data_IF_298340993392
#
_entry.id   IF_298340993392
#
_cell.length_a   1.000
_cell.length_b   1.000
_cell.length_c   1.000
_cell.angle_alpha   90.00
_cell.angle_beta   90.00
_cell.angle_gamma   90.00
#
_symmetry.space_group_name_H-M   'P 1'
#
loop_
_entity.id
_entity.type
_entity.pdbx_description
1 polymer ?
#
# COMPACT_ATOMS: atom_id res chain seq x y z
N UNK A 1 12.84 36.83 -60.26
CA UNK A 1 12.55 35.39 -60.40
C UNK A 1 13.25 34.58 -59.53
N UNK A 2 12.87 33.97 -58.17
CA UNK A 2 14.36 33.71 -57.55
C UNK A 2 13.19 32.24 -57.04
N UNK A 3 13.67 31.46 -57.43
CA UNK A 3 12.79 29.82 -57.14
C UNK A 3 14.09 29.41 -55.97
N UNK A 4 13.31 29.59 -54.58
CA UNK A 4 13.91 28.89 -53.18
C UNK A 4 13.33 27.71 -53.52
N UNK A 5 13.99 26.17 -53.98
CA UNK A 5 14.30 24.53 -53.43
C UNK A 5 13.66 24.53 -52.11
N UNK A 6 12.92 24.68 -51.52
CA UNK A 6 13.27 23.75 -50.44
C UNK A 6 13.63 22.00 -50.52
N UNK A 7 14.44 22.19 -49.35
CA UNK A 7 14.57 20.29 -48.96
C UNK A 7 13.83 19.65 -48.16
N UNK A 8 13.82 17.94 -49.00
CA UNK A 8 12.39 17.62 -48.16
C UNK A 8 13.23 17.20 -46.69
N UNK A 9 12.47 17.72 -45.45
CA UNK A 9 13.21 17.35 -44.20
C UNK A 9 12.87 15.15 -44.00
N UNK A 10 14.22 15.31 -43.84
CA UNK A 10 14.41 13.69 -43.55
C UNK A 10 13.98 13.15 -42.24
N UNK A 11 12.75 13.33 -41.83
CA UNK A 11 12.59 12.99 -40.38
C UNK A 11 13.19 11.83 -40.01
N UNK A 12 13.95 11.40 -38.93
CA UNK A 12 14.76 9.77 -38.44
C UNK A 12 13.58 9.01 -38.36
N UNK A 13 13.18 7.97 -39.09
CA UNK A 13 12.48 6.65 -38.49
C UNK A 13 13.10 5.88 -37.30
N UNK A 14 12.22 6.64 -35.95
CA UNK A 14 12.61 6.07 -34.78
C UNK A 14 11.99 4.55 -34.81
N UNK A 15 12.74 3.52 -34.65
CA UNK A 15 11.69 2.41 -34.72
C UNK A 15 10.83 2.77 -33.52
N UNK A 16 8.99 2.17 -34.01
CA UNK A 16 8.27 2.21 -32.86
C UNK A 16 8.62 0.81 -31.59
N UNK A 17 9.19 1.64 -30.68
CA UNK A 17 8.68 0.51 -29.09
C UNK A 17 7.38 0.13 -29.19
N UNK A 18 7.19 -1.31 -29.62
CA UNK A 18 6.39 -2.02 -29.11
C UNK A 18 4.98 -1.74 -28.37
N UNK A 19 4.53 -0.89 -28.55
CA UNK A 19 3.56 -0.21 -26.86
C UNK A 19 2.64 -1.52 -26.25
N UNK A 20 3.72 -1.55 -25.19
CA UNK A 20 3.25 -3.25 -24.50
C UNK A 20 1.53 -2.86 -24.02
N UNK A 21 0.66 -3.80 -24.31
CA UNK A 21 -0.59 -3.41 -24.14
C UNK A 21 -0.87 -2.77 -22.58
N UNK A 22 -1.84 -1.48 -22.63
CA UNK A 22 -1.78 -0.69 -21.01
C UNK A 22 -2.23 -2.29 -19.80
N UNK A 23 -3.07 -3.12 -20.28
CA UNK A 23 -3.43 -4.61 -19.15
C UNK A 23 -1.57 -5.35 -18.97
N UNK A 24 -0.82 -5.29 -19.69
CA UNK A 24 0.24 -6.43 -19.64
C UNK A 24 1.21 -5.68 -18.90
N UNK A 25 1.49 -4.46 -18.83
CA UNK A 25 2.08 -3.40 -18.38
C UNK A 25 1.75 -3.16 -17.00
N UNK A 26 -0.02 -3.38 -16.69
CA UNK A 26 -0.47 -3.24 -15.29
C UNK A 26 -0.35 -4.85 -14.89
N UNK A 27 -0.52 -5.87 -15.26
CA UNK A 27 -0.45 -6.91 -14.44
C UNK A 27 0.68 -7.32 -14.41
N UNK A 28 2.23 -7.11 -15.16
CA UNK A 28 3.18 -6.94 -14.76
C UNK A 28 3.53 -6.04 -13.50
N UNK A 29 3.16 -5.00 -13.59
CA UNK A 29 3.13 -4.52 -12.03
C UNK A 29 2.89 -4.83 -10.96
N UNK A 30 1.79 -5.23 -11.00
CA UNK A 30 1.09 -5.88 -9.49
C UNK A 30 1.73 -7.32 -9.90
N UNK A 31 2.04 -8.44 -10.26
CA UNK A 31 2.66 -9.25 -10.21
C UNK A 31 4.29 -8.78 -9.35
N UNK A 32 5.19 -8.18 -9.85
CA UNK A 32 6.27 -7.61 -9.46
C UNK A 32 6.02 -6.83 -8.04
N UNK A 33 4.93 -6.57 -8.26
CA UNK A 33 4.42 -5.78 -6.67
C UNK A 33 4.20 -7.16 -5.13
N UNK A 34 3.44 -7.98 -5.76
CA UNK A 34 3.28 -8.86 -4.67
C UNK A 34 4.30 -9.64 -4.54
N UNK A 35 5.22 -9.93 -5.38
CA UNK A 35 7.09 -11.17 -5.59
C UNK A 35 7.26 -9.90 -4.42
N UNK A 36 7.85 -8.49 -4.79
CA UNK A 36 8.31 -7.66 -4.13
C UNK A 36 7.80 -7.75 -2.46
N UNK A 37 6.63 -7.61 -1.87
CA UNK A 37 5.82 -8.06 -0.85
C UNK A 37 6.47 -9.20 0.00
N UNK A 38 6.32 -10.34 -0.94
CA UNK A 38 6.66 -11.56 -0.63
C UNK A 38 8.02 -11.82 -0.08
N UNK A 39 8.50 -11.06 -0.66
CA UNK A 39 10.66 -10.96 -0.08
C UNK A 39 10.47 -10.17 1.37
N UNK A 40 9.80 -8.86 1.56
CA UNK A 40 9.55 -8.12 2.26
C UNK A 40 9.11 -9.14 3.65
N UNK A 41 8.32 -9.92 3.56
CA UNK A 41 7.88 -10.38 5.22
C UNK A 41 9.28 -11.90 5.06
N UNK A 42 9.92 -12.19 4.01
CA UNK A 42 11.17 -12.83 4.62
C UNK A 42 12.53 -11.86 5.08
N UNK A 43 12.12 -10.82 4.89
CA UNK A 43 13.59 -9.56 5.58
C UNK A 43 13.15 -9.28 6.72
N UNK A 44 11.31 -9.02 7.23
CA UNK A 44 11.44 -8.37 8.18
C UNK A 44 11.47 -9.49 9.26
N UNK A 45 11.04 -11.04 8.97
CA UNK A 45 11.17 -11.88 9.69
C UNK A 45 12.90 -11.79 9.98
N UNK A 46 13.65 -11.90 9.44
CA UNK A 46 14.79 -12.02 9.21
C UNK A 46 15.79 -11.37 10.24
N UNK A 47 15.28 -9.95 9.98
CA UNK A 47 15.75 -8.58 10.93
C UNK A 47 15.03 -9.05 12.41
N UNK A 48 14.22 -9.17 12.80
CA UNK A 48 13.22 -9.58 13.98
C UNK A 48 13.93 -10.13 14.90
N UNK A 49 14.95 -10.82 14.44
CA UNK A 49 16.02 -12.25 14.99
C UNK A 49 17.16 -11.08 15.61
N UNK A 50 17.53 -10.14 15.40
CA UNK A 50 18.79 -9.42 15.38
C UNK A 50 18.12 -8.27 16.61
N UNK A 51 16.71 -7.76 15.64
CA UNK A 51 16.38 -6.00 15.98
C UNK A 51 15.07 -6.01 16.43
N UNK A 52 14.31 -5.78 17.55
CA UNK A 52 13.42 -5.96 18.23
C UNK A 52 12.22 -5.89 16.91
N UNK A 53 10.98 -5.75 16.64
CA UNK A 53 10.11 -5.46 16.04
C UNK A 53 10.04 -3.99 15.92
N UNK A 54 10.08 -3.27 16.75
CA UNK A 54 9.58 -1.76 16.30
C UNK A 54 11.01 -1.11 15.94
N UNK A 55 12.08 -1.66 16.37
CA UNK A 55 13.46 -0.95 15.33
C UNK A 55 13.35 -1.59 14.04
N UNK A 56 13.05 -2.99 13.66
CA UNK A 56 12.85 -2.86 12.06
C UNK A 56 11.59 -2.08 11.67
N UNK A 57 10.56 -1.43 12.37
CA UNK A 57 10.09 -0.80 11.53
C UNK A 57 10.05 0.11 11.23
N UNK A 58 11.04 1.03 12.73
CA UNK A 58 11.38 2.49 12.32
C UNK A 58 13.25 2.43 11.44
N UNK A 59 13.17 1.54 11.26
CA UNK A 59 14.50 1.55 10.15
C UNK A 59 13.32 1.40 8.73
N UNK A 60 13.03 0.31 8.59
CA UNK A 60 11.97 0.57 7.18
C UNK A 60 11.15 1.62 6.89
N UNK A 61 10.82 2.60 7.64
CA UNK A 61 10.27 3.86 7.31
C UNK A 61 11.62 5.07 7.04
N UNK A 62 12.40 4.72 8.07
CA UNK A 62 13.44 5.40 7.75
C UNK A 62 14.70 5.34 6.34
N UNK A 63 14.92 4.28 6.43
CA UNK A 63 14.81 4.19 4.75
C UNK A 63 14.32 4.49 3.55
N UNK A 64 12.58 4.11 3.77
CA UNK A 64 11.93 4.53 2.69
C UNK A 64 11.94 5.99 2.61
N UNK A 65 11.92 6.53 3.78
CA UNK A 65 11.76 8.02 3.35
C UNK A 65 13.21 8.45 2.92
N UNK A 66 14.25 8.31 2.98
CA UNK A 66 15.67 8.48 2.25
C UNK A 66 15.59 8.66 1.20
N UNK A 67 15.38 7.53 0.51
CA UNK A 67 15.02 6.74 -0.95
C UNK A 67 14.21 7.41 -1.28
N UNK A 68 12.82 7.55 -0.97
CA UNK A 68 12.09 8.77 -2.08
C UNK A 68 12.58 9.83 -1.78
N UNK A 69 12.76 10.71 -0.67
CA UNK A 69 13.60 11.99 -0.74
C UNK A 69 14.57 11.92 -1.61
N UNK A 70 15.26 11.12 -1.89
CA UNK A 70 16.61 11.35 -2.86
C UNK A 70 15.89 10.96 -4.54
N UNK A 71 14.94 10.26 -4.50
CA UNK A 71 14.02 9.79 -5.72
C UNK A 71 13.73 11.71 -6.12
N UNK A 72 12.69 11.84 -5.35
CA UNK A 72 12.01 13.45 -5.37
C UNK A 72 13.16 14.45 -5.45
N UNK A 73 14.54 14.48 -4.95
CA UNK A 73 15.32 14.93 -5.17
C UNK A 73 15.72 15.21 -6.45
N UNK A 74 16.26 14.09 -6.92
CA UNK A 74 16.69 14.17 -8.09
C UNK A 74 15.43 14.05 -9.65
N UNK A 75 14.61 13.69 -9.52
CA UNK A 75 13.36 14.29 -10.58
C UNK A 75 13.31 16.02 -10.65
N UNK A 76 13.73 16.38 -9.60
CA UNK A 76 13.37 17.87 -8.86
C UNK A 76 14.14 18.64 -10.11
N UNK A 77 15.26 18.21 -9.60
CA UNK A 77 17.06 18.80 -9.74
C UNK A 77 16.61 17.99 -11.52
N UNK A 78 16.19 17.49 -12.15
CA UNK A 78 15.98 16.82 -13.71
C UNK A 78 15.03 17.99 -14.65
N UNK A 79 14.08 18.67 -13.68
CA UNK A 79 12.77 19.14 -14.35
C UNK A 79 12.66 20.58 -14.09
N UNK A 80 13.76 21.20 -13.87
CA UNK A 80 14.04 22.72 -13.55
C UNK A 80 13.61 23.45 -14.81
N UNK A 81 13.23 23.18 -15.66
CA UNK A 81 12.24 23.41 -16.66
C UNK A 81 11.14 23.61 -16.58
N UNK A 82 10.30 23.16 -15.56
CA UNK A 82 8.84 22.52 -15.48
C UNK A 82 8.02 23.08 -14.47
N UNK A 83 8.95 24.00 -13.38
CA UNK A 83 8.25 24.15 -12.38
C UNK A 83 7.18 25.43 -12.78
N UNK A 84 6.59 25.06 -13.62
CA UNK A 84 4.96 25.98 -13.75
C UNK A 84 3.78 25.41 -12.67
N UNK A 85 3.37 25.69 -11.51
CA UNK A 85 2.56 25.02 -10.91
C UNK A 85 1.61 24.34 -11.83
N UNK A 86 0.98 23.40 -11.60
CA UNK A 86 0.24 22.87 -12.24
C UNK A 86 -1.09 23.54 -11.55
N UNK A 87 -1.80 24.57 -12.85
CA UNK A 87 -3.04 25.22 -12.20
C UNK A 87 -4.07 24.29 -11.72
N UNK A 88 -4.12 22.94 -12.56
CA UNK A 88 -5.33 22.13 -11.42
C UNK A 88 -4.97 21.39 -10.28
N UNK A 89 -3.90 21.67 -9.62
CA UNK A 89 -3.68 21.48 -8.08
C UNK A 89 -3.95 22.24 -7.01
N UNK A 90 -5.21 21.29 -6.90
CA UNK A 90 -5.57 22.90 -5.49
C UNK A 90 -4.66 22.81 -4.26
N UNK A 91 -4.75 23.34 -3.81
CA UNK A 91 -3.24 24.01 -2.64
C UNK A 91 -3.90 22.77 -1.68
N UNK A 92 -2.79 22.24 -0.52
CA UNK A 92 -3.05 21.43 0.20
C UNK A 92 -3.95 22.11 1.58
N UNK A 93 -5.33 22.08 2.30
CA UNK A 93 -5.81 22.81 3.38
C UNK A 93 -5.53 22.15 4.34
N UNK A 94 -5.39 22.76 5.82
CA UNK A 94 -5.10 22.39 6.89
C UNK A 94 -5.85 20.78 7.36
N UNK A 95 -7.02 20.22 6.49
CA UNK A 95 -7.34 19.27 7.01
C UNK A 95 -6.95 18.22 5.97
N UNK A 96 -6.75 18.39 4.50
CA UNK A 96 -5.91 17.67 3.99
C UNK A 96 -4.51 17.13 4.65
N UNK A 97 -3.88 18.29 5.16
CA UNK A 97 -2.24 17.74 5.98
C UNK A 97 -2.95 16.71 7.37
N UNK A 98 -4.00 17.16 8.07
CA UNK A 98 -4.44 16.32 8.95
C UNK A 98 -5.21 14.51 8.97
N UNK A 99 -5.69 14.51 7.35
CA UNK A 99 -5.90 13.37 7.05
C UNK A 99 -4.60 13.02 6.76
N UNK A 100 -3.65 13.11 6.07
CA UNK A 100 -1.76 12.17 5.65
C UNK A 100 -1.28 12.01 6.79
N UNK A 101 -1.63 13.28 8.28
CA UNK A 101 -1.01 12.45 9.19
C UNK A 101 -1.47 11.26 9.99
N UNK A 102 -3.11 11.36 9.73
CA UNK A 102 -3.59 10.40 10.24
C UNK A 102 -3.74 8.97 9.43
N UNK A 103 -3.60 9.15 7.91
CA UNK A 103 -3.51 7.87 7.62
C UNK A 103 -1.97 7.31 7.70
N UNK A 104 -0.84 8.27 7.82
CA UNK A 104 0.60 7.72 8.70
C UNK A 104 0.95 7.11 9.49
N UNK A 105 -0.37 7.78 10.90
CA UNK A 105 0.18 7.00 12.36
C UNK A 105 -0.80 6.07 12.14
N UNK A 106 -1.92 6.06 11.33
CA UNK A 106 -2.90 4.40 11.46
C UNK A 106 -1.75 3.57 10.66
N UNK A 107 -0.63 3.66 9.79
CA UNK A 107 -0.01 2.93 8.92
C UNK A 107 1.00 2.52 9.64
N UNK A 108 1.37 3.61 10.56
CA UNK A 108 2.61 2.92 11.38
C UNK A 108 2.08 2.05 12.44
N UNK A 109 0.74 2.41 12.94
CA UNK A 109 -0.36 1.78 14.22
C UNK A 109 -0.28 -0.07 13.97
N UNK A 110 -0.81 0.34 12.44
CA UNK A 110 -0.88 -1.16 11.83
C UNK A 110 0.59 -2.32 11.74
N UNK A 111 1.05 -1.74 11.47
CA UNK A 111 2.74 -2.41 10.96
C UNK A 111 3.41 -2.75 12.80
N UNK A 112 3.20 -1.83 13.08
CA UNK A 112 3.33 -1.48 15.18
C UNK A 112 2.68 -2.79 16.24
N UNK A 113 1.49 -3.18 15.36
CA UNK A 113 0.80 -4.12 16.35
C UNK A 113 1.01 -5.72 15.39
N UNK A 114 1.16 -5.52 14.16
CA UNK A 114 1.19 -6.34 13.58
C UNK A 114 2.45 -7.02 14.00
N UNK A 115 3.90 -6.60 14.09
CA UNK A 115 4.92 -6.87 14.36
C UNK A 115 5.02 -7.65 15.46
N UNK A 116 4.43 -6.51 16.78
CA UNK A 116 4.34 -6.92 17.72
C UNK A 116 3.54 -8.21 18.51
N UNK A 117 2.54 -8.21 17.74
CA UNK A 117 1.46 -10.15 17.78
C UNK A 117 2.63 -11.01 17.43
N UNK A 118 3.05 -10.96 16.26
CA UNK A 118 4.34 -12.18 15.59
C UNK A 118 5.21 -12.33 17.10
N UNK A 119 5.91 -11.68 18.06
CA UNK A 119 6.56 -12.24 19.00
C UNK A 119 5.22 -12.36 20.07
N UNK A 120 4.44 -12.49 20.02
CA UNK A 120 3.18 -13.23 20.89
C UNK A 120 2.48 -14.13 21.09
N UNK A 121 2.35 -14.41 19.66
CA UNK A 121 1.47 -15.87 19.06
C UNK A 121 2.02 -16.00 18.06
N UNK A 122 1.57 -17.25 17.02
CA UNK A 122 2.11 -18.20 16.55
C UNK A 122 1.92 -16.86 14.99
N UNK A 123 2.86 -17.08 13.87
CA UNK A 123 2.76 -16.70 12.76
C UNK A 123 1.45 -16.58 12.09
N UNK A 124 0.97 -17.90 12.07
CA UNK A 124 -0.07 -18.12 11.96
C UNK A 124 -1.90 -17.57 12.15
N UNK A 125 -1.72 -17.08 13.24
CA UNK A 125 -2.69 -16.79 14.08
C UNK A 125 -2.74 -15.16 13.41
N UNK A 126 -1.26 -14.34 13.89
CA UNK A 126 -0.88 -13.18 13.59
C UNK A 126 -1.48 -12.93 12.18
N UNK A 127 -1.42 -13.42 11.24
CA UNK A 127 -1.37 -13.25 9.79
C UNK A 127 -2.90 -13.43 9.19
N UNK A 128 -3.26 -14.80 10.07
CA UNK A 128 -5.16 -14.80 9.85
C UNK A 128 -6.07 -13.61 10.20
N UNK A 129 -5.74 -13.63 11.69
CA UNK A 129 -6.43 -12.00 12.60
C UNK A 129 -5.71 -10.81 11.79
N UNK A 130 -4.18 -11.04 10.67
CA UNK A 130 -4.57 -9.54 10.46
C UNK A 130 -5.49 -9.03 8.80
N UNK A 131 -4.97 -10.56 8.45
CA UNK A 131 -5.95 -10.99 7.01
C UNK A 131 -7.65 -10.65 6.99
N UNK A 132 -7.98 -10.24 8.34
CA UNK A 132 -9.22 -9.84 8.69
C UNK A 132 -9.56 -8.23 8.11
N UNK A 133 -8.19 -7.52 7.82
CA UNK A 133 -8.62 -6.18 7.50
C UNK A 133 -9.82 -5.88 6.58
N UNK A 134 -10.12 -6.42 5.17
CA UNK A 134 -11.65 -6.70 4.51
C UNK A 134 -12.61 -6.71 5.00
N UNK A 135 -12.42 -7.38 6.12
CA UNK A 135 -14.06 -7.61 6.92
C UNK A 135 -13.96 -6.23 7.93
N UNK A 136 -13.21 -5.87 8.60
CA UNK A 136 -13.11 -4.39 9.11
C UNK A 136 -13.62 -3.24 8.01
N UNK A 137 -12.99 -3.20 6.74
CA UNK A 137 -12.38 -2.06 6.00
C UNK A 137 -14.05 -2.16 5.66
N UNK A 138 -14.62 -3.42 5.45
CA UNK A 138 -16.31 -3.26 4.82
C UNK A 138 -17.28 -2.81 6.26
N UNK A 139 -16.70 -3.17 7.18
CA UNK A 139 -17.74 -2.29 8.48
C UNK A 139 -17.93 -1.53 8.49
N UNK A 140 -16.36 -0.94 8.68
CA UNK A 140 -16.31 0.60 8.06
C UNK A 140 -17.02 1.72 7.34
N UNK A 141 -16.90 0.94 6.54
CA UNK A 141 -17.48 1.63 4.80
C UNK A 141 -18.95 1.53 5.22
N UNK A 142 -19.47 0.51 5.37
CA UNK A 142 -20.94 0.48 5.95
C UNK A 142 -21.19 1.25 7.04
N UNK A 143 -20.42 1.30 8.24
CA UNK A 143 -20.87 2.62 9.22
C UNK A 143 -20.58 3.69 9.18
N UNK A 144 -19.30 4.09 8.66
CA UNK A 144 -18.99 5.94 8.61
C UNK A 144 -19.97 6.22 7.71
N UNK A 145 -19.45 5.60 6.26
CA UNK A 145 -20.13 6.03 4.85
C UNK A 145 -20.90 5.40 4.18
N UNK A 146 -21.79 4.58 5.51
CA UNK A 146 -23.16 4.14 4.94
C UNK A 146 -22.80 3.84 3.87
N UNK A 147 -21.86 3.08 3.13
CA UNK A 147 -21.71 2.31 1.59
C UNK A 147 -23.04 0.66 1.73
N UNK A 148 -23.58 0.75 0.64
CA UNK A 148 -24.15 -0.41 0.96
C UNK A 148 -23.53 -1.74 -0.34
N UNK A 149 -23.40 -2.66 0.44
CA UNK A 149 -22.52 -3.71 -0.33
C UNK A 149 -23.30 -4.85 -1.13
N UNK A 150 -23.58 -5.18 -2.30
CA UNK A 150 -24.74 -6.26 -2.91
C UNK A 150 -23.85 -7.63 -2.41
N UNK A 151 -24.78 -8.83 -2.80
CA UNK A 151 -24.53 -9.88 -2.32
C UNK A 151 -23.56 -10.83 -2.52
N UNK A 152 -23.10 -10.48 -4.19
CA UNK A 152 -21.80 -11.14 -4.65
C UNK A 152 -20.73 -10.43 -4.07
N UNK A 153 -20.38 -9.52 -3.90
CA UNK A 153 -19.29 -9.00 -3.25
C UNK A 153 -19.35 -9.84 -1.43
N UNK A 154 -20.37 -9.48 -1.04
CA UNK A 154 -20.39 -10.36 0.82
C UNK A 154 -20.17 -11.34 0.75
N UNK A 155 -20.86 -12.21 -0.76
CA UNK A 155 -20.28 -13.60 -0.83
C UNK A 155 -18.41 -13.78 -0.99
N UNK A 156 -18.35 -12.91 -2.05
CA UNK A 156 -16.62 -13.16 -2.45
C UNK A 156 -16.07 -12.63 -0.82
N UNK A 157 -16.53 -11.64 -0.02
CA UNK A 157 -15.46 -11.36 1.24
C UNK A 157 -15.01 -12.68 2.11
N UNK A 158 -17.02 -13.31 1.86
CA UNK A 158 -16.71 -14.50 2.82
C UNK A 158 -16.01 -16.00 2.04
N UNK A 159 -15.98 -15.78 1.52
CA UNK A 159 -14.99 -17.24 0.82
C UNK A 159 -13.81 -16.73 0.86
N UNK A 160 -13.13 -15.35 0.82
CA UNK A 160 -11.90 -14.98 1.02
C UNK A 160 -11.38 -15.08 2.48
N UNK A 161 -12.48 -15.12 3.65
CA UNK A 161 -12.63 -15.20 4.38
C UNK A 161 -12.16 -16.71 5.32
N UNK A 162 -12.87 -17.29 4.47
CA UNK A 162 -13.15 -18.83 4.83
C UNK A 162 -11.48 -19.29 4.03
N UNK A 163 -11.06 -18.88 2.91
CA UNK A 163 -9.69 -19.17 2.74
C UNK A 163 -8.69 -19.44 3.33
N UNK A 164 -8.77 -17.64 3.53
CA UNK A 164 -7.62 -17.38 4.85
C UNK A 164 -7.40 -17.95 6.27
N UNK A 165 -8.80 -18.52 6.74
CA UNK A 165 -8.69 -19.20 7.67
C UNK A 165 -7.93 -21.04 7.36
N UNK A 166 -8.44 -21.27 6.38
CA UNK A 166 -7.94 -22.72 5.74
C UNK A 166 -6.59 -22.72 5.68
N UNK A 167 -6.12 -21.91 5.50
CA UNK A 167 -4.77 -21.79 5.08
C UNK A 167 -3.93 -21.80 6.11
N UNK A 168 -3.94 -21.34 7.59
CA UNK A 168 -3.43 -21.03 8.75
C UNK A 168 -4.23 -22.16 9.94
N UNK A 169 -5.03 -22.99 9.27
CA UNK A 169 -5.75 -23.85 10.21
C UNK A 169 -4.93 -24.87 11.13
N UNK A 170 -3.69 -25.37 10.49
CA UNK A 170 -2.41 -26.11 10.28
C UNK A 170 -1.62 -25.85 11.92
N UNK A 171 -2.02 -24.60 11.49
CA UNK A 171 -0.93 -23.59 12.77
C UNK A 171 -1.22 -23.15 13.80
N UNK A 172 -2.47 -23.09 13.57
CA UNK A 172 -3.36 -21.92 14.50
C UNK A 172 -3.76 -22.86 15.66
N UNK A 173 -3.03 -21.65 16.88
CA UNK A 173 -2.97 -22.33 18.37
C UNK A 173 -3.50 -21.56 19.19
N UNK A 174 -4.39 -22.15 19.90
CA UNK A 174 -5.41 -21.36 20.72
C UNK A 174 -5.07 -21.90 22.45
N UNK A 175 -5.29 -20.49 22.89
CA UNK A 175 -4.51 -20.83 24.22
C UNK A 175 -4.54 -19.70 24.75
N UNK A 176 -4.59 -19.54 26.16
CA UNK A 176 -4.96 -18.50 26.64
C UNK A 176 -3.71 -17.53 26.87
N UNK A 177 -2.24 -18.13 26.49
CA UNK A 177 -0.79 -17.31 26.75
C UNK A 177 -0.67 -16.34 25.17
N UNK A 178 -1.58 -17.06 24.14
CA UNK A 178 -1.53 -16.35 23.05
C UNK A 178 -2.22 -14.98 22.66
N UNK A 179 -3.16 -15.38 23.66
CA UNK A 179 -4.23 -13.75 23.44
C UNK A 179 -4.17 -12.57 23.39
N UNK A 180 -3.00 -11.94 23.86
CA UNK A 180 -2.41 -10.68 24.03
C UNK A 180 -2.03 -10.57 22.56
N UNK A 181 -1.03 -11.54 21.96
CA UNK A 181 -1.00 -11.45 20.61
C UNK A 181 -1.86 -11.25 19.64
N UNK A 182 -2.95 -12.47 19.88
CA UNK A 182 -3.80 -12.32 18.50
C UNK A 182 -4.97 -10.81 18.76
N UNK A 183 -5.22 -10.31 20.19
CA UNK A 183 -5.54 -8.72 20.05
C UNK A 183 -4.66 -7.82 19.44
N UNK A 184 -3.81 -8.13 19.80
CA UNK A 184 -2.49 -7.11 18.62
C UNK A 184 -2.72 -7.15 17.23
N UNK A 185 -2.92 -8.66 16.95
CA UNK A 185 -3.21 -8.97 15.29
C UNK A 185 -4.24 -8.32 14.88
N UNK A 186 -5.81 -8.06 15.83
CA UNK A 186 -7.02 -7.56 15.75
C UNK A 186 -7.02 -5.81 15.45
N UNK A 187 -6.09 -5.45 16.09
CA UNK A 187 -6.10 -4.22 16.65
C UNK A 187 -5.06 -3.60 14.84
N UNK A 188 -4.23 -4.67 14.54
CA UNK A 188 -3.25 -4.20 12.98
C UNK A 188 -4.53 -4.68 12.18
N UNK A 189 -5.17 -5.24 12.40
CA UNK A 189 -6.42 -5.34 11.25
C UNK A 189 -6.99 -4.00 11.08
N UNK A 190 -7.38 -3.48 12.18
CA UNK A 190 -8.43 -2.60 12.85
C UNK A 190 -7.68 -1.27 11.91
N UNK A 191 -6.73 -0.99 12.41
CA UNK A 191 -5.71 0.07 11.94
C UNK A 191 -5.38 0.07 10.66
N UNK A 192 -5.06 -1.10 9.84
CA UNK A 192 -4.54 -1.40 8.44
C UNK A 192 -6.41 -0.89 7.55
N UNK A 193 -7.53 -1.18 8.15
CA UNK A 193 -9.06 -0.63 7.83
C UNK A 193 -9.35 0.60 7.62
N UNK A 194 -8.58 1.13 8.99
CA UNK A 194 -8.61 2.76 9.16
C UNK A 194 -7.82 3.27 8.10
N UNK A 195 -6.72 3.08 7.99
CA UNK A 195 -5.66 3.59 7.12
C UNK A 195 -6.44 3.81 5.61
N UNK A 196 -6.55 2.29 5.09
CA UNK A 196 -7.28 2.08 4.04
C UNK A 196 -8.07 3.57 3.55
N UNK A 197 -9.74 3.54 4.47
CA UNK A 197 -10.52 4.22 4.28
C UNK A 197 -10.27 6.04 4.26
N UNK A 198 -9.12 5.66 5.00
CA UNK A 198 -8.51 7.67 4.77
C UNK A 198 -7.67 7.73 3.56
N UNK A 199 -7.03 6.41 3.46
CA UNK A 199 -6.00 6.56 1.83
C UNK A 199 -7.52 6.90 0.60
N UNK A 200 -8.20 6.31 0.70
CA UNK A 200 -9.69 6.20 -0.12
C UNK A 200 -10.72 7.97 -0.42
N UNK A 201 -10.66 8.12 1.28
CA UNK A 201 -10.90 9.81 0.98
C UNK A 201 -9.85 10.62 0.76
N UNK A 202 -8.87 10.29 0.81
CA UNK A 202 -7.09 11.29 -0.49
C UNK A 202 -7.70 11.40 -1.42
N UNK A 203 -7.91 9.68 -1.68
CA UNK A 203 -7.49 9.81 -3.61
C UNK A 203 -8.82 10.53 -4.43
N UNK A 204 -9.99 10.34 -3.60
CA UNK A 204 -10.88 11.17 -4.05
C UNK A 204 -10.72 12.84 -4.87
N UNK A 205 -9.89 13.39 -4.10
CA UNK A 205 -9.34 14.79 -3.79
C UNK A 205 -7.79 14.76 -4.45
N UNK A 206 -6.99 13.89 -4.77
CA UNK A 206 -5.89 13.67 -5.17
C UNK A 206 -5.60 12.62 -6.28
N UNK A 207 -6.06 12.27 -7.84
CA UNK A 207 -6.33 11.62 -8.51
C UNK A 207 -5.09 11.16 -9.08
N UNK A 208 -4.37 10.23 -9.16
CA UNK A 208 -2.82 10.11 -9.50
C UNK A 208 -2.78 10.13 -11.03
#
# INVERSE_FOLDING_TARGET
MSVTRALPSIQPHLPKIPKISSTVSALLAVFLAIASLSFAAIFIRLSERELGPFSTIFNRFWIAFIVLGVVYALEHWKSSDSLAPNPNVEPLNRRDVMLLISAGVMFWGCLAFWAWSLTLTGVANSTILHNLTPLFTTLGAWIIFRESFDRPFLMGLLIALIGAIALGLDDFQVGAEHLNGDIAALLSAVFSAANLMLIETLRHKFPA
#
